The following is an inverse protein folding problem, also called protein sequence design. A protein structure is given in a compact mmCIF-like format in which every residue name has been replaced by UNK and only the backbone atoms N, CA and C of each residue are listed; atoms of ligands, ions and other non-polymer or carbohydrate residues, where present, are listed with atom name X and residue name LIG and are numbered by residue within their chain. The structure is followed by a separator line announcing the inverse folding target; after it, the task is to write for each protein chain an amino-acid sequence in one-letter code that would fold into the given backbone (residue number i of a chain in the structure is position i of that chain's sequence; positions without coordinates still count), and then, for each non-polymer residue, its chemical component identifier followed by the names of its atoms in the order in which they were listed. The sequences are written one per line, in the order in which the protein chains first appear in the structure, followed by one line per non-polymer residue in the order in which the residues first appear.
data_IF_191076835919
#
_entry.id   IF_191076835919
#
_cell.length_a   1.000
_cell.length_b   1.000
_cell.length_c   1.000
_cell.angle_alpha   90.00
_cell.angle_beta   90.00
_cell.angle_gamma   90.00
#
_symmetry.space_group_name_H-M   'P 1'
#
loop_
_entity.id
_entity.type
_entity.pdbx_description
1 polymer ?
#
# COMPACT_ATOMS: atom_id res chain seq x y z
N UNK A 1 19.52 0.43 -2.19
CA UNK A 1 18.28 -0.26 -2.25
C UNK A 1 18.14 -0.71 -3.41
N UNK A 2 18.33 -2.32 -3.52
CA UNK A 2 18.47 -2.85 -5.27
C UNK A 2 17.07 -2.38 -5.55
N UNK A 3 17.05 -2.16 -7.09
CA UNK A 3 15.85 -1.69 -7.60
C UNK A 3 15.41 -2.27 -8.82
N UNK A 4 16.24 -2.97 -9.17
CA UNK A 4 16.40 -3.82 -10.55
C UNK A 4 15.66 -4.89 -10.55
N UNK A 5 15.12 -5.51 -9.06
CA UNK A 5 14.11 -6.66 -8.94
C UNK A 5 12.70 -6.09 -9.03
N UNK A 6 12.44 -5.19 -9.12
CA UNK A 6 11.13 -4.32 -9.58
C UNK A 6 10.40 -4.53 -10.45
N UNK A 7 10.04 -5.87 -11.43
CA UNK A 7 9.60 -5.74 -12.42
C UNK A 7 8.17 -5.65 -12.63
N UNK A 8 7.35 -5.32 -13.72
CA UNK A 8 5.95 -5.22 -13.94
C UNK A 8 5.31 -6.85 -13.70
N UNK A 9 5.93 -7.72 -13.93
CA UNK A 9 5.37 -8.95 -14.12
C UNK A 9 5.45 -9.77 -12.78
N UNK A 10 6.74 -9.19 -11.72
CA UNK A 10 6.48 -9.53 -9.90
C UNK A 10 5.57 -8.46 -9.24
N UNK A 11 5.49 -7.17 -9.75
CA UNK A 11 4.24 -6.31 -9.37
C UNK A 11 3.09 -7.50 -9.44
N UNK A 12 2.94 -7.79 -10.34
CA UNK A 12 1.62 -8.81 -10.57
C UNK A 12 1.81 -10.00 -9.93
N UNK A 13 2.65 -11.11 -10.50
CA UNK A 13 2.75 -12.21 -9.71
C UNK A 13 2.79 -11.72 -7.98
N UNK A 14 2.92 -11.45 -7.33
CA UNK A 14 3.18 -11.01 -5.81
C UNK A 14 1.79 -10.06 -5.63
N UNK A 15 1.05 -9.44 -6.04
CA UNK A 15 -0.27 -8.78 -5.55
C UNK A 15 -1.32 -9.28 -6.96
N UNK A 16 -1.80 -10.57 -6.73
CA UNK A 16 -2.93 -11.74 -7.39
C UNK A 16 -4.00 -10.62 -7.30
N UNK A 17 -4.36 -10.53 -5.75
CA UNK A 17 -5.95 -9.62 -5.63
C UNK A 17 -5.95 -8.35 -6.17
N UNK A 18 -4.92 -7.48 -6.33
CA UNK A 18 -4.95 -6.60 -6.99
C UNK A 18 -4.91 -6.39 -8.93
N UNK A 19 -4.42 -7.69 -9.50
CA UNK A 19 -4.40 -7.48 -10.47
C UNK A 19 -5.64 -8.57 -11.07
N UNK A 20 -6.26 -9.48 -10.23
CA UNK A 20 -7.76 -9.94 -10.64
C UNK A 20 -8.96 -9.00 -10.50
N UNK A 21 -8.63 -7.46 -9.90
CA UNK A 21 -9.63 -6.80 -10.71
C UNK A 21 -9.24 -5.96 -11.69
N UNK A 22 -8.11 -6.02 -12.17
CA UNK A 22 -7.98 -4.99 -13.33
C UNK A 22 -8.11 -6.13 -14.50
N UNK A 23 -8.53 -7.47 -14.33
CA UNK A 23 -9.34 -8.07 -15.47
C UNK A 23 -10.78 -8.19 -15.14
N UNK A 24 -11.32 -7.78 -13.83
CA UNK A 24 -12.90 -7.38 -14.27
C UNK A 24 -13.26 -6.17 -14.61
N UNK A 25 -12.56 -4.99 -14.54
CA UNK A 25 -13.00 -3.67 -14.37
C UNK A 25 -13.29 -3.26 -15.92
N UNK A 26 -14.16 -2.92 -16.52
CA UNK A 26 -14.87 -1.96 -17.17
C UNK A 26 -14.09 -0.81 -18.07
N UNK A 27 -13.40 -0.26 -17.58
CA UNK A 27 -13.06 1.35 -17.73
C UNK A 27 -12.27 2.07 -16.58
N UNK A 28 -11.36 2.70 -16.89
CA UNK A 28 -10.29 3.06 -15.74
C UNK A 28 -11.37 3.72 -14.96
N UNK A 29 -12.28 3.89 -14.86
CA UNK A 29 -13.08 4.75 -13.98
C UNK A 29 -13.53 3.20 -12.99
N UNK A 30 -13.95 2.59 -13.50
CA UNK A 30 -15.03 1.49 -12.90
C UNK A 30 -13.07 0.86 -11.96
N UNK A 31 -12.09 0.33 -12.46
CA UNK A 31 -10.94 0.11 -11.94
C UNK A 31 -10.52 1.29 -10.86
N UNK A 32 -10.84 2.47 -10.94
CA UNK A 32 -10.47 3.26 -10.01
C UNK A 32 -11.51 2.97 -8.29
N UNK A 33 -12.35 2.54 -9.07
CA UNK A 33 -13.81 2.28 -7.65
C UNK A 33 -13.37 1.35 -7.14
N UNK A 34 -12.79 0.35 -7.90
CA UNK A 34 -13.15 -1.50 -7.48
C UNK A 34 -11.83 -1.60 -6.38
N UNK A 35 -10.25 -0.42 -6.91
CA UNK A 35 -9.38 -0.81 -6.16
C UNK A 35 -9.55 0.56 -4.65
N UNK A 36 -10.15 1.34 -5.08
CA UNK A 36 -10.70 2.15 -3.92
C UNK A 36 -11.21 1.40 -2.77
N UNK A 37 -11.76 0.71 -3.22
CA UNK A 37 -13.20 -0.26 -2.52
C UNK A 37 -12.60 -1.06 -1.71
N UNK A 38 -11.71 -1.95 -2.59
CA UNK A 38 -10.65 -3.02 -2.00
C UNK A 38 -9.81 -2.48 -0.83
N UNK A 39 -9.11 -1.12 -1.34
CA UNK A 39 -8.26 -0.37 0.04
C UNK A 39 -9.10 -0.33 0.98
N UNK A 40 -10.34 0.34 1.10
CA UNK A 40 -10.92 0.40 2.42
C UNK A 40 -11.37 -0.71 3.06
N UNK A 41 -12.06 -1.68 2.20
CA UNK A 41 -11.87 -3.28 2.52
C UNK A 41 -10.85 -3.91 3.75
N UNK A 42 -9.75 -4.02 3.43
CA UNK A 42 -8.43 -3.71 3.82
C UNK A 42 -8.16 -3.31 4.77
N UNK A 43 -7.86 -1.63 4.78
CA UNK A 43 -7.67 -1.06 5.90
C UNK A 43 -9.11 -1.03 7.05
N UNK A 44 -10.42 -1.58 6.85
CA UNK A 44 -11.56 -2.53 8.07
C UNK A 44 -11.31 -3.30 8.53
N UNK A 45 -11.23 -4.38 7.66
CA UNK A 45 -10.93 -5.65 7.87
C UNK A 45 -9.54 -5.76 9.00
N UNK A 46 -8.04 -4.69 9.09
CA UNK A 46 -7.44 -4.96 9.60
C UNK A 46 -7.36 -3.38 11.17
N UNK A 47 -8.95 -3.08 11.05
CA UNK A 47 -8.86 -2.22 12.13
C UNK A 47 -10.37 -3.02 13.17
N UNK A 48 -10.89 -4.08 12.32
CA UNK A 48 -11.95 -5.37 13.45
C UNK A 48 -10.72 -6.76 13.58
N UNK A 49 -9.60 -6.47 13.21
CA UNK A 49 -8.80 -8.06 13.81
C UNK A 49 -8.16 -7.70 15.34
N UNK A 50 -8.68 -8.04 16.19
CA UNK A 50 -8.11 -7.80 17.33
C UNK A 50 -6.63 -8.21 17.74
N UNK A 51 -5.82 -7.94 17.92
CA UNK A 51 -4.36 -8.07 18.58
C UNK A 51 -3.55 -8.38 17.13
N UNK A 52 -3.48 -7.46 16.60
CA UNK A 52 -2.74 -6.85 15.54
C UNK A 52 -1.70 -5.86 16.32
N UNK A 53 -0.11 -5.79 15.88
CA UNK A 53 0.49 -5.39 16.06
C UNK A 53 0.22 -3.86 15.25
N UNK A 54 0.50 -2.57 16.23
CA UNK A 54 0.21 -1.28 15.82
C UNK A 54 0.70 -0.84 14.98
N UNK A 55 2.24 -0.87 14.61
CA UNK A 55 2.46 -0.60 13.55
C UNK A 55 2.72 -1.28 12.30
N UNK A 56 1.40 -2.91 12.12
CA UNK A 56 1.03 -3.25 11.30
C UNK A 56 -0.50 -2.23 10.72
N UNK A 57 -0.96 -1.59 11.29
CA UNK A 57 -2.43 -1.31 11.20
C UNK A 57 -2.03 0.32 10.83
N UNK A 58 -0.94 1.05 11.22
CA UNK A 58 0.00 2.18 10.76
C UNK A 58 -0.34 2.14 9.50
N UNK A 59 0.48 0.90 8.57
CA UNK A 59 0.92 0.80 7.84
C UNK A 59 -0.29 0.30 6.38
N UNK A 60 -1.08 -0.49 6.88
CA UNK A 60 -2.45 -0.58 6.26
C UNK A 60 -3.18 0.35 6.12
N UNK A 61 -3.02 1.73 6.76
CA UNK A 61 -3.84 2.78 7.01
C UNK A 61 -2.95 3.57 6.46
N UNK A 62 -1.86 3.82 6.33
CA UNK A 62 -0.99 5.19 5.71
C UNK A 62 -0.93 4.63 3.82
N UNK A 63 -0.74 3.07 3.78
CA UNK A 63 -0.53 2.79 2.36
C UNK A 63 -1.79 3.02 1.70
N UNK A 64 -2.93 2.75 2.62
CA UNK A 64 -4.96 2.63 2.08
C UNK A 64 -4.94 4.24 1.76
N UNK A 65 -4.82 5.65 2.40
CA UNK A 65 -4.15 6.37 2.10
C UNK A 65 -4.04 6.85 0.61
N UNK A 66 -2.46 6.45 0.85
CA UNK A 66 -2.02 6.92 -0.53
C UNK A 66 -2.27 6.26 -1.97
N UNK A 67 -2.65 5.13 -1.56
CA UNK A 67 -3.38 4.22 -3.32
C UNK A 67 -4.53 5.22 -3.46
N UNK A 68 -5.44 5.58 -2.58
CA UNK A 68 -6.86 6.43 -2.70
C UNK A 68 -6.61 7.54 -3.38
N UNK A 69 -5.67 8.12 -2.73
CA UNK A 69 -5.12 9.65 -3.29
C UNK A 69 -4.48 9.30 -4.64
N UNK A 70 -3.70 8.20 -5.06
CA UNK A 70 -3.17 8.41 -6.56
C UNK A 70 -4.09 7.48 -7.21
N UNK A 71 -5.26 7.21 -6.86
CA UNK A 71 -6.34 6.69 -7.62
C UNK A 71 -7.06 7.76 -7.95
N UNK A 72 -7.28 9.06 -7.52
CA UNK A 72 -8.08 10.14 -8.01
C UNK A 72 -7.57 10.82 -9.56
N UNK A 73 -8.82 11.05 -10.13
CA UNK A 73 -8.39 11.32 -11.62
C UNK A 73 -7.87 12.81 -11.77
N UNK A 74 -8.57 13.79 -10.60
CA UNK A 74 -7.19 15.09 -10.13
C UNK A 74 -6.17 14.73 -9.96
N UNK A 75 -5.47 13.97 -9.51
CA UNK A 75 -4.26 13.11 -9.32
C UNK A 75 -3.60 12.98 -10.86
N UNK A 76 -4.03 11.87 -11.45
CA UNK A 76 -3.63 11.92 -12.79
C UNK A 76 -3.16 13.11 -13.72
N UNK A 77 -4.06 14.37 -13.79
CA UNK A 77 -4.72 15.53 -14.40
C UNK A 77 -3.32 16.55 -13.55
N UNK A 78 -2.63 16.41 -12.44
CA UNK A 78 -2.12 16.93 -12.10
C UNK A 78 -0.66 16.90 -12.26
N UNK A 79 -0.40 15.17 -11.99
CA UNK A 79 1.15 14.47 -12.32
C UNK A 79 1.15 14.63 -14.03
N UNK A 80 0.55 14.74 -14.51
CA UNK A 80 0.47 14.38 -16.32
C UNK A 80 0.56 12.76 -16.37
N UNK A 81 0.75 11.95 -15.45
CA UNK A 81 -0.06 10.44 -15.56
C UNK A 81 -0.54 9.99 -14.40
N UNK A 82 -1.22 8.63 -15.61
CA UNK A 82 -2.03 7.82 -14.72
C UNK A 82 -1.60 6.59 -14.18
N UNK A 83 -1.67 6.74 -13.06
CA UNK A 83 -0.65 5.37 -12.10
C UNK A 83 -1.92 4.06 -12.41
N UNK A 84 -3.46 4.32 -12.41
CA UNK A 84 -4.13 3.59 -12.86
C UNK A 84 -4.27 2.73 -14.39
N UNK A 85 -4.27 3.76 -14.89
CA UNK A 85 -3.73 3.42 -16.13
C UNK A 85 -2.58 2.39 -16.30
N UNK A 86 -0.98 2.76 -15.81
CA UNK A 86 -0.09 1.70 -15.42
C UNK A 86 -0.21 0.71 -14.47
N UNK A 87 -1.10 0.63 -14.08
CA UNK A 87 -2.16 -1.13 -13.18
C UNK A 87 -2.78 -1.23 -14.15
N UNK A 88 -3.79 -1.13 -14.71
CA UNK A 88 -4.13 -1.39 -15.68
C UNK A 88 -3.41 -2.08 -17.37
N UNK A 89 -2.04 -1.29 -17.48
CA UNK A 89 -1.64 -1.71 -18.70
C UNK A 89 -0.81 -3.26 -18.19
N UNK A 90 -0.03 -2.97 -17.01
CA UNK A 90 0.98 -4.26 -16.54
C UNK A 90 -0.26 -5.09 -16.18
N UNK A 91 -1.42 -5.42 -15.80
CA UNK A 91 -2.38 -6.17 -15.74
C UNK A 91 -2.78 -6.87 -16.75
N UNK A 92 -2.63 -6.04 -17.82
CA UNK A 92 -3.17 -6.70 -19.74
C UNK A 92 -1.62 -7.08 -20.23
N UNK A 93 -0.73 -7.38 -19.51
CA UNK A 93 0.78 -7.33 -20.50
C UNK A 93 0.75 -6.30 -21.52
N UNK A 94 0.27 -4.56 -21.42
CA UNK A 94 0.78 -4.38 -22.35
C UNK A 94 2.10 -3.62 -21.99
N UNK A 95 2.99 -3.17 -22.77
CA UNK A 95 4.53 -3.30 -22.38
C UNK A 95 4.43 -1.31 -21.90
N UNK A 96 5.24 -1.52 -21.04
CA UNK A 96 5.38 0.11 -20.30
C UNK A 96 6.76 0.36 -19.93
N UNK A 97 7.19 0.75 -20.93
CA UNK A 97 8.87 0.69 -21.23
C UNK A 97 9.53 1.92 -20.36
N UNK A 98 8.45 3.22 -20.25
CA UNK A 98 8.48 4.07 -19.49
C UNK A 98 8.02 4.17 -18.11
N UNK A 99 8.42 3.12 -17.20
CA UNK A 99 8.04 2.36 -16.13
C UNK A 99 9.47 2.44 -15.24
N UNK A 100 9.96 3.41 -15.23
CA UNK A 100 11.49 2.93 -14.18
C UNK A 100 11.11 1.98 -12.93
N UNK A 101 12.23 1.64 -12.52
CA UNK A 101 12.46 0.61 -11.90
C UNK A 101 11.80 1.43 -10.36
N UNK A 102 12.17 2.46 -10.21
CA UNK A 102 12.04 3.14 -8.81
C UNK A 102 10.52 3.54 -8.76
N UNK A 103 9.49 3.71 -9.40
CA UNK A 103 7.89 3.89 -9.81
C UNK A 103 7.54 2.23 -9.64
N UNK A 104 8.07 1.03 -9.74
CA UNK A 104 7.41 -0.25 -9.43
C UNK A 104 7.93 -0.63 -7.80
N UNK A 105 8.99 0.19 -7.83
CA UNK A 105 9.15 -0.02 -6.20
C UNK A 105 8.48 0.31 -5.07
N UNK A 106 7.71 1.73 -5.66
CA UNK A 106 7.07 2.11 -5.27
C UNK A 106 5.50 1.38 -4.79
N UNK A 107 4.90 1.08 -5.75
CA UNK A 107 3.96 1.21 -6.15
C UNK A 107 3.78 -0.43 -5.49
N UNK A 108 4.64 -1.70 -5.53
CA UNK A 108 5.23 -2.63 -5.26
C UNK A 108 4.67 -2.36 -3.29
N UNK A 109 5.31 -1.88 -3.21
CA UNK A 109 5.71 -1.19 -1.70
C UNK A 109 4.18 -1.24 -1.07
N UNK A 110 3.61 -0.04 -1.91
CA UNK A 110 2.26 0.27 -1.32
C UNK A 110 0.92 -0.94 -1.37
N UNK A 111 1.11 -1.57 -2.54
CA UNK A 111 0.41 -2.19 -2.48
C UNK A 111 0.48 -4.26 -1.36
N UNK A 112 1.60 -4.05 -1.03
CA UNK A 112 2.56 -4.93 -0.23
C UNK A 112 2.35 -4.24 1.30
N UNK A 113 1.89 -2.73 1.46
CA UNK A 113 1.72 -2.37 2.76
C UNK A 113 0.08 -2.83 3.17
N UNK A 114 -0.46 -2.18 2.02
CA UNK A 114 -2.23 -2.63 2.00
C UNK A 114 -2.49 -3.92 2.73
N UNK A 115 -1.71 -5.14 2.06
CA UNK A 115 -1.68 -6.02 2.42
C UNK A 115 -1.11 -6.57 4.17
N UNK A 116 -0.83 -5.57 4.71
CA UNK A 116 -0.03 -5.48 6.29
C UNK A 116 1.42 -6.07 6.11
N UNK A 117 2.32 -6.09 4.61
CA UNK A 117 3.76 -6.74 4.85
C UNK A 117 4.71 -5.36 4.69
N UNK A 118 5.96 -5.75 4.52
CA UNK A 118 6.86 -5.01 4.57
C UNK A 118 7.29 -5.23 5.35
N UNK A 119 8.89 -4.65 5.91
CA UNK A 119 9.65 -4.51 7.05
C UNK A 119 8.81 -4.12 8.27
N UNK A 120 8.88 -5.50 8.80
CA UNK A 120 8.70 -5.06 10.25
C UNK A 120 9.32 -4.15 10.74
N UNK A 121 8.75 -2.95 11.56
CA UNK A 121 9.56 -1.76 11.89
C UNK A 121 9.83 -2.19 13.18
N UNK A 122 11.46 -2.40 13.34
CA UNK A 122 11.81 -2.42 14.32
C UNK A 122 12.07 -1.39 15.45
N UNK A 123 11.24 0.11 14.92
CA UNK A 123 10.39 1.13 15.37
C UNK A 123 9.65 0.81 16.57
N UNK A 124 8.61 -0.19 16.42
CA UNK A 124 7.54 -0.77 17.32
C UNK A 124 8.34 -1.37 18.55
N UNK A 125 9.34 -2.44 18.40
CA UNK A 125 10.20 -2.71 19.35
C UNK A 125 11.29 -1.92 19.58
N UNK A 126 11.54 -0.70 19.56
CA UNK A 126 12.64 0.18 20.22
C UNK A 126 11.64 1.23 20.99
N UNK A 127 11.01 1.51 20.65
CA UNK A 127 9.97 2.23 21.55
C UNK A 127 9.22 1.28 22.42
N UNK A 128 8.51 0.21 22.48
CA UNK A 128 7.54 -0.19 23.04
C UNK A 128 8.50 -1.08 24.17
N UNK A 129 9.65 -1.68 23.89
CA UNK A 129 10.27 -2.24 24.66
C UNK A 129 10.91 -2.12 26.06
N UNK A 130 11.16 -0.33 25.99
CA UNK A 130 12.09 0.37 27.07
C UNK A 130 10.72 1.23 27.71
N UNK A 131 9.44 0.90 27.87
CA UNK A 131 8.29 1.00 28.76
C UNK A 131 7.37 0.40 29.21
N UNK A 132 7.67 -1.28 29.18
CA UNK A 132 7.24 -1.94 29.77
C UNK A 132 7.08 -2.69 31.02
N UNK A 133 8.33 -1.42 32.14
CA UNK A 133 8.15 -1.92 33.32
C UNK A 133 7.81 -0.25 33.57
N UNK A 134 7.24 0.22 32.97
CA UNK A 134 6.90 1.98 33.60
C UNK A 134 5.28 1.93 33.69
N UNK A 135 4.44 1.92 34.97
CA UNK A 135 3.10 2.27 35.05
C UNK A 135 2.41 3.54 35.34
N UNK A 136 1.38 4.05 35.02
CA UNK A 136 1.01 5.39 35.58
C UNK A 136 1.67 6.28 34.85
N UNK A 137 2.14 8.09 35.85
CA UNK A 137 2.36 8.98 35.33
C UNK A 137 3.69 8.60 34.45
N UNK A 138 4.52 7.92 35.07
CA UNK A 138 5.78 8.26 34.39
C UNK A 138 5.74 7.74 32.83
N UNK A 139 4.52 6.27 32.61
CA UNK A 139 4.65 6.18 31.46
C UNK A 139 4.00 7.28 30.43
N UNK A 140 3.21 8.17 30.89
CA UNK A 140 2.19 8.98 30.55
C UNK A 140 3.69 9.88 29.94
N UNK A 141 4.34 10.67 30.40
CA UNK A 141 5.61 11.36 30.66
C UNK A 141 6.48 10.60 29.25
N UNK A 142 6.89 9.89 29.43
CA UNK A 142 7.52 9.03 28.26
C UNK A 142 6.85 9.14 26.94
N UNK A 143 5.83 9.35 27.02
CA UNK A 143 5.03 9.35 25.55
C UNK A 143 4.66 10.41 24.71
N UNK A 144 4.62 11.71 25.90
CA UNK A 144 4.99 13.18 25.22
C UNK A 144 5.58 13.99 24.99
#
# INVERSE_FOLDING_TARGET
MDTSRYTPERLRDENPLFFAIVHQAKSLDDLRLRLSELALQLEFDATLEAGREAGRLARIRDCAKVLKNILKKRSDKLAGFSVVQAIADIGSDVPRPDLGPGFLAELYHILQGLQGGGPRTALDDIHLSSVDHLSGREAALARS
#
